data_IF_600999201487
#
_entry.id   IF_600999201487
#
_cell.length_a   1.000
_cell.length_b   1.000
_cell.length_c   1.000
_cell.angle_alpha   90.00
_cell.angle_beta   90.00
_cell.angle_gamma   90.00
#
_symmetry.space_group_name_H-M   'P 1'
#
loop_
_entity.id
_entity.type
_entity.pdbx_description
1 polymer ?
#
# COMPACT_ATOMS: atom_id res chain seq x y z
N UNK A 1 -23.74 20.07 12.46
CA UNK A 1 -24.16 19.45 11.06
C UNK A 1 -22.86 18.73 10.38
N UNK A 2 -22.51 17.44 10.23
CA UNK A 2 -20.90 17.48 9.66
C UNK A 2 -21.53 17.31 8.09
N UNK A 3 -20.83 18.16 7.50
CA UNK A 3 -21.09 18.47 5.75
C UNK A 3 -20.36 16.79 5.34
N UNK A 4 -21.48 16.24 4.65
CA UNK A 4 -20.96 15.14 4.00
C UNK A 4 -19.08 14.59 3.38
N UNK A 5 -18.37 14.29 3.44
CA UNK A 5 -17.14 13.99 2.90
C UNK A 5 -17.49 13.53 1.44
N UNK A 6 -16.75 14.33 1.00
CA UNK A 6 -16.68 14.66 -0.79
C UNK A 6 -16.03 13.23 -0.87
N UNK A 7 -15.94 12.35 -1.99
CA UNK A 7 -15.03 10.93 -2.49
C UNK A 7 -14.23 11.07 -2.64
N UNK A 8 -13.72 12.59 -3.15
CA UNK A 8 -12.27 12.89 -3.50
C UNK A 8 -11.04 12.92 -2.44
N UNK A 9 -11.37 12.35 -1.09
CA UNK A 9 -10.86 12.60 0.17
C UNK A 9 -10.79 10.97 0.87
N UNK A 10 -11.36 9.56 -0.04
CA UNK A 10 -11.89 8.36 0.75
C UNK A 10 -10.39 7.96 0.63
N UNK A 11 -9.58 8.28 0.10
CA UNK A 11 -7.85 7.89 0.43
C UNK A 11 -6.98 8.01 1.50
N UNK A 12 -7.45 9.31 2.11
CA UNK A 12 -6.34 9.72 3.39
C UNK A 12 -6.98 10.61 4.01
N UNK A 13 -8.32 10.82 4.45
CA UNK A 13 -8.82 11.59 5.67
C UNK A 13 -10.56 10.77 5.81
N UNK A 14 -11.08 10.37 7.17
CA UNK A 14 -12.21 9.75 7.44
C UNK A 14 -13.23 10.65 7.46
N UNK A 15 -12.67 11.93 8.05
CA UNK A 15 -13.61 12.85 8.36
C UNK A 15 -12.67 14.41 7.43
N UNK A 16 -13.53 15.18 7.98
CA UNK A 16 -13.41 16.55 6.91
C UNK A 16 -12.86 17.55 7.72
N UNK A 17 -11.31 17.88 7.92
CA UNK A 17 -11.10 19.06 8.53
C UNK A 17 -11.51 20.19 8.21
N UNK A 18 -11.05 21.39 8.68
CA UNK A 18 -11.05 22.72 8.56
C UNK A 18 -10.39 22.88 7.12
N UNK A 19 -9.15 22.25 6.64
CA UNK A 19 -8.55 22.66 5.26
C UNK A 19 -8.96 21.82 4.48
N UNK A 20 -9.84 20.68 4.61
CA UNK A 20 -10.65 20.36 3.36
C UNK A 20 -11.99 21.03 2.85
N UNK A 21 -12.38 21.21 3.82
CA UNK A 21 -13.49 22.22 3.79
C UNK A 21 -12.96 23.27 3.14
N UNK A 22 -12.15 24.26 3.45
CA UNK A 22 -11.43 25.24 2.58
C UNK A 22 -11.11 25.28 0.96
N UNK A 23 -10.48 23.40 0.94
CA UNK A 23 -10.33 23.23 -0.24
C UNK A 23 -11.68 22.60 -1.27
N UNK A 24 -12.48 22.28 -0.40
CA UNK A 24 -13.54 22.20 -0.73
C UNK A 24 -14.58 23.23 -1.93
N UNK A 25 -14.18 24.02 -0.84
CA UNK A 25 -14.98 25.56 -1.59
C UNK A 25 -14.25 26.37 -2.59
N UNK A 26 -12.72 25.36 -2.37
CA UNK A 26 -12.28 26.22 -3.93
C UNK A 26 -12.93 25.73 -5.64
N UNK A 27 -13.63 24.39 -4.90
CA UNK A 27 -13.94 23.23 -5.96
C UNK A 27 -15.12 24.18 -6.26
N UNK A 28 -15.83 24.97 -5.47
CA UNK A 28 -17.28 25.12 -5.42
C UNK A 28 -17.30 26.73 -6.52
N UNK A 29 -16.01 27.46 -5.87
CA UNK A 29 -15.72 28.35 -6.97
C UNK A 29 -15.91 28.42 -8.17
N UNK A 30 -14.68 26.87 -8.72
CA UNK A 30 -14.42 26.97 -9.91
C UNK A 30 -15.54 25.87 -11.04
N UNK A 31 -16.30 25.71 -10.24
CA UNK A 31 -17.63 24.80 -10.62
C UNK A 31 -18.88 25.51 -12.02
N UNK A 32 -18.47 24.62 -13.37
CA UNK A 32 -18.72 23.17 -13.46
C UNK A 32 -17.01 22.95 -13.57
N UNK A 33 -16.51 21.43 -13.48
CA UNK A 33 -15.30 21.26 -13.13
C UNK A 33 -15.45 20.73 -14.89
N UNK A 34 -14.21 20.49 -15.73
CA UNK A 34 -14.06 19.83 -16.73
C UNK A 34 -13.90 18.50 -16.79
N UNK A 35 -13.83 17.54 -18.09
CA UNK A 35 -13.37 16.21 -17.75
C UNK A 35 -12.04 16.00 -17.51
N UNK A 36 -11.08 16.98 -17.89
CA UNK A 36 -9.96 16.80 -17.65
C UNK A 36 -9.31 16.94 -16.44
N UNK A 37 -10.16 17.73 -15.72
CA UNK A 37 -9.89 18.39 -14.88
C UNK A 37 -10.35 17.16 -13.37
N UNK A 38 -11.47 16.92 -13.75
CA UNK A 38 -12.09 15.33 -12.49
C UNK A 38 -11.00 14.48 -12.95
N UNK A 39 -10.38 14.03 -14.10
CA UNK A 39 -9.68 13.33 -14.17
C UNK A 39 -8.41 13.46 -13.31
N UNK A 40 -8.14 14.57 -13.83
CA UNK A 40 -6.65 14.64 -12.64
C UNK A 40 -6.66 14.65 -11.03
N UNK A 41 -8.15 15.06 -11.13
CA UNK A 41 -8.76 14.65 -9.51
C UNK A 41 -8.67 13.15 -8.63
N UNK A 42 -9.11 12.24 -9.57
CA UNK A 42 -9.30 10.86 -9.39
C UNK A 42 -7.90 10.61 -9.05
N UNK A 43 -6.87 10.81 -9.51
CA UNK A 43 -5.80 10.38 -10.06
C UNK A 43 -4.78 10.69 -8.82
N UNK A 44 -5.43 12.23 -8.19
CA UNK A 44 -5.10 12.69 -6.64
C UNK A 44 -5.84 11.33 -5.43
N UNK A 45 -7.12 11.24 -5.72
CA UNK A 45 -7.59 10.45 -4.93
C UNK A 45 -7.19 9.12 -4.63
N UNK A 46 -6.77 8.17 -6.00
CA UNK A 46 -6.04 6.85 -6.04
C UNK A 46 -4.82 7.19 -6.09
N UNK A 47 -3.74 8.09 -5.53
CA UNK A 47 -2.79 8.26 -5.03
C UNK A 47 -2.40 7.11 -3.67
N UNK A 48 -1.35 6.54 -3.46
CA UNK A 48 -0.74 5.62 -2.44
C UNK A 48 0.45 5.60 -2.60
N UNK A 49 0.80 6.01 -1.05
CA UNK A 49 2.42 6.73 -1.30
C UNK A 49 3.18 5.92 -0.92
N UNK A 50 2.61 4.18 -0.13
CA UNK A 50 3.38 3.23 0.14
C UNK A 50 3.70 2.34 -0.83
N UNK A 51 3.02 2.91 -2.42
CA UNK A 51 3.04 1.82 -3.39
C UNK A 51 4.96 2.79 -4.07
N UNK A 52 5.68 1.54 -4.17
CA UNK A 52 6.64 1.80 -5.17
C UNK A 52 7.26 2.32 -6.32
N UNK A 53 5.99 3.36 -6.38
CA UNK A 53 6.31 3.85 -7.83
C UNK A 53 5.57 5.68 -7.26
N UNK A 54 5.16 6.03 -6.18
CA UNK A 54 4.53 6.98 -5.66
C UNK A 54 5.17 8.17 -6.04
N UNK A 55 6.59 8.51 -5.97
CA UNK A 55 7.40 9.63 -6.47
C UNK A 55 6.92 9.49 -8.27
N UNK A 56 7.25 8.79 -8.69
CA UNK A 56 6.74 8.71 -10.36
C UNK A 56 4.82 9.43 -10.21
N UNK A 57 4.78 8.31 -9.26
CA UNK A 57 2.97 9.10 -9.50
C UNK A 57 2.71 10.58 -9.51
N UNK A 58 3.58 10.95 -8.00
CA UNK A 58 3.11 12.16 -8.41
C UNK A 58 3.77 13.39 -8.76
N UNK A 59 4.92 13.17 -9.38
CA UNK A 59 5.29 13.26 -10.97
C UNK A 59 4.20 13.69 -11.71
N UNK A 60 3.86 12.54 -12.57
CA UNK A 60 3.01 12.29 -13.30
C UNK A 60 1.56 13.35 -13.29
N UNK A 61 1.29 13.67 -11.56
CA UNK A 61 -0.02 14.36 -10.93
C UNK A 61 0.79 15.28 -11.65
N UNK A 62 1.50 16.48 -11.12
CA UNK A 62 2.11 17.22 -10.82
C UNK A 62 2.59 17.94 -12.70
N UNK A 63 2.46 16.89 -13.50
CA UNK A 63 2.66 17.62 -14.57
C UNK A 63 1.10 17.24 -16.10
N UNK A 64 0.27 16.47 -15.11
CA UNK A 64 -1.11 16.87 -15.58
C UNK A 64 -1.93 18.28 -14.73
N UNK A 65 -1.50 18.76 -13.68
CA UNK A 65 -1.87 19.66 -12.81
C UNK A 65 -1.11 20.96 -14.10
N UNK A 66 0.25 21.04 -14.79
CA UNK A 66 0.64 22.06 -15.35
C UNK A 66 0.25 21.68 -16.68
N UNK A 67 0.12 20.94 -17.39
CA UNK A 67 -0.50 20.90 -18.39
C UNK A 67 -2.16 21.10 -18.83
N UNK A 68 -2.96 20.83 -17.21
CA UNK A 68 -4.22 20.63 -17.66
C UNK A 68 -5.06 19.71 -17.83
N UNK A 69 -3.87 18.63 -18.31
CA UNK A 69 -4.76 17.35 -18.64
C UNK A 69 -3.86 16.07 -18.51
N UNK A 70 -4.38 14.90 -18.07
CA UNK A 70 -3.86 13.70 -18.39
C UNK A 70 -4.01 12.40 -19.62
N UNK A 71 -3.06 12.12 -20.14
CA UNK A 71 -3.48 10.51 -21.31
C UNK A 71 -2.37 9.52 -20.51
N UNK A 72 -2.09 9.79 -19.47
CA UNK A 72 -0.71 8.42 -18.76
C UNK A 72 -1.47 7.82 -17.53
N UNK A 73 -2.51 8.30 -16.83
CA UNK A 73 -2.99 7.63 -15.79
C UNK A 73 -1.85 7.67 -14.52
N UNK A 74 -1.97 7.08 -14.08
CA UNK A 74 -0.43 6.69 -12.63
C UNK A 74 0.28 5.43 -13.51
N UNK A 75 0.06 5.54 -15.12
CA UNK A 75 1.17 5.18 -15.76
C UNK A 75 0.10 3.58 -15.63
N UNK A 76 -0.11 3.68 -17.02
CA UNK A 76 -0.72 2.11 -17.76
C UNK A 76 0.39 1.71 -18.25
N UNK A 77 0.89 -0.29 -18.47
CA UNK A 77 1.82 -0.42 -19.55
C UNK A 77 1.57 -0.62 -20.84
N UNK A 78 2.11 -0.90 -21.71
CA UNK A 78 1.32 -1.16 -22.65
C UNK A 78 1.43 -2.66 -23.06
N UNK A 79 0.49 -3.10 -23.40
CA UNK A 79 0.87 -4.36 -23.81
C UNK A 79 1.68 -5.59 -23.62
N UNK A 80 1.99 -6.32 -22.55
CA UNK A 80 3.53 -7.31 -23.15
C UNK A 80 4.53 -6.35 -22.11
N UNK A 81 4.35 -5.29 -21.71
CA UNK A 81 5.74 -4.74 -21.13
C UNK A 81 5.01 -5.28 -19.39
N UNK A 82 6.84 -5.86 -19.20
CA UNK A 82 6.36 -5.96 -17.63
C UNK A 82 7.58 -5.05 -16.39
N UNK A 83 6.99 -4.78 -15.41
CA UNK A 83 7.55 -4.11 -14.69
C UNK A 83 8.93 -4.98 -13.81
N UNK A 84 10.12 -4.43 -13.59
CA UNK A 84 11.29 -5.41 -12.93
C UNK A 84 10.89 -6.11 -11.65
N UNK A 85 9.76 -5.13 -10.88
CA UNK A 85 8.90 -5.79 -9.67
C UNK A 85 8.06 -6.72 -9.87
N UNK A 86 7.45 -7.17 -11.03
CA UNK A 86 7.11 -8.19 -11.08
C UNK A 86 7.62 -9.55 -11.63
N UNK A 87 8.82 -9.53 -12.23
CA UNK A 87 9.91 -10.14 -11.73
C UNK A 87 10.54 -11.12 -10.26
N UNK A 88 10.56 -9.61 -9.58
CA UNK A 88 10.41 -10.13 -7.88
C UNK A 88 9.18 -11.05 -7.52
N UNK A 89 8.20 -10.94 -8.00
CA UNK A 89 6.82 -11.43 -7.16
C UNK A 89 6.95 -12.53 -7.98
N UNK A 90 7.26 -13.00 -9.08
CA UNK A 90 7.15 -14.02 -9.77
C UNK A 90 8.27 -14.89 -9.27
N UNK A 91 9.10 -14.65 -8.90
CA UNK A 91 10.43 -15.54 -8.72
C UNK A 91 10.39 -15.94 -7.04
N UNK A 92 9.38 -14.87 -6.37
CA UNK A 92 9.01 -15.58 -5.17
C UNK A 92 7.90 -16.39 -4.92
N UNK A 93 6.81 -16.23 -5.97
CA UNK A 93 6.00 -17.67 -6.30
C UNK A 93 6.85 -18.48 -6.36
N UNK A 94 7.37 -18.70 -7.81
CA UNK A 94 7.96 -19.80 -7.74
C UNK A 94 8.88 -20.34 -7.09
N UNK A 95 9.85 -19.72 -6.45
CA UNK A 95 10.98 -20.20 -5.05
C UNK A 95 9.95 -20.89 -4.12
N UNK A 96 8.41 -20.13 -3.79
CA UNK A 96 7.84 -21.20 -2.50
C UNK A 96 6.87 -21.60 -3.07
N UNK A 97 6.70 -21.96 -4.38
CA UNK A 97 6.05 -23.28 -5.15
C UNK A 97 6.83 -24.42 -5.10
N UNK A 98 8.00 -24.36 -5.24
CA UNK A 98 9.30 -25.16 -5.24
C UNK A 98 9.42 -25.29 -3.93
N UNK A 99 9.17 -24.64 -2.86
CA UNK A 99 9.57 -25.34 -1.60
C UNK A 99 8.33 -26.43 -1.26
N UNK A 100 6.88 -25.48 -1.70
CA UNK A 100 6.24 -26.62 -1.42
C UNK A 100 5.90 -27.72 -2.07
N UNK A 101 6.44 -27.69 -2.95
CA UNK A 101 6.55 -29.02 -3.84
C UNK A 101 7.75 -29.78 -3.24
N UNK A 102 8.35 -29.57 -2.32
CA UNK A 102 8.95 -30.27 -1.54
C UNK A 102 10.88 -30.41 -2.26
N UNK A 103 10.58 -29.23 -3.16
CA UNK A 103 12.04 -28.89 -3.32
C UNK A 103 13.42 -28.67 -2.26
N UNK A 104 14.71 -28.93 -1.67
CA UNK A 104 15.41 -28.11 -0.86
C UNK A 104 15.74 -27.14 -1.08
N UNK A 105 15.61 -26.16 -0.64
CA UNK A 105 15.90 -24.50 -0.60
C UNK A 105 17.06 -24.57 -1.66
N UNK A 106 18.23 -25.27 -1.25
CA UNK A 106 19.29 -24.75 -1.69
C UNK A 106 19.51 -25.30 -3.28
N UNK A 107 18.34 -25.81 -3.59
CA UNK A 107 18.51 -26.22 -5.18
C UNK A 107 17.73 -25.27 -5.90
N UNK A 108 16.82 -23.81 -5.07
CA UNK A 108 16.20 -22.85 -6.12
C UNK A 108 16.94 -21.95 -6.03
N UNK A 109 17.47 -21.42 -7.63
CA UNK A 109 18.40 -20.75 -8.08
C UNK A 109 18.09 -19.50 -8.40
N UNK A 110 16.68 -19.01 -7.41
CA UNK A 110 16.20 -17.26 -7.82
C UNK A 110 16.29 -16.17 -7.45
N UNK A 111 16.54 -15.25 -7.99
CA UNK A 111 16.58 -14.26 -7.14
C UNK A 111 14.98 -12.99 -6.89
N UNK A 112 15.07 -13.08 -5.07
CA UNK A 112 14.02 -12.10 -5.14
C UNK A 112 14.64 -10.87 -4.88
N UNK A 113 14.34 -9.88 -5.55
CA UNK A 113 14.90 -8.81 -5.17
C UNK A 113 16.65 -8.77 -5.70
N UNK A 114 17.12 -8.35 -4.51
CA UNK A 114 18.22 -8.39 -4.14
C UNK A 114 19.01 -9.60 -3.51
N UNK A 115 17.92 -10.33 -2.77
CA UNK A 115 18.24 -11.88 -1.73
C UNK A 115 17.87 -12.99 -2.94
N UNK A 116 18.85 -13.70 -2.87
CA UNK A 116 19.20 -15.05 -3.20
C UNK A 116 17.32 -15.91 -2.55
N UNK A 117 16.71 -16.74 -3.14
CA UNK A 117 15.57 -17.40 -2.74
C UNK A 117 15.99 -18.47 -1.85
N UNK A 118 16.69 -19.13 -1.97
CA UNK A 118 17.36 -20.08 -0.60
C UNK A 118 17.45 -19.28 0.67
N UNK A 119 18.05 -18.26 0.42
CA UNK A 119 17.96 -17.43 2.08
C UNK A 119 17.19 -17.58 2.34
N UNK A 120 16.03 -16.70 1.82
CA UNK A 120 14.72 -16.73 2.20
C UNK A 120 13.53 -17.55 2.63
N UNK A 121 13.88 -18.64 1.64
CA UNK A 121 13.38 -20.07 1.96
C UNK A 121 14.20 -21.16 3.36
N UNK A 122 15.54 -21.04 3.24
CA UNK A 122 15.82 -21.29 5.00
C UNK A 122 15.35 -21.24 5.93
N UNK A 123 15.07 -19.90 6.33
CA UNK A 123 14.35 -19.36 7.49
C UNK A 123 12.90 -20.51 7.79
N UNK A 124 11.88 -20.81 6.71
CA UNK A 124 11.09 -21.76 6.55
C UNK A 124 11.50 -23.13 7.99
N UNK A 125 12.55 -24.07 7.65
CA UNK A 125 12.86 -24.87 8.57
C UNK A 125 12.68 -25.95 7.82
N UNK A 126 11.72 -27.07 8.96
CA UNK A 126 11.50 -28.58 8.62
C UNK A 126 9.92 -27.98 8.13
N UNK A 127 9.72 -28.80 7.31
CA UNK A 127 8.27 -28.90 6.63
C UNK A 127 7.16 -29.60 7.41
N UNK A 128 6.26 -29.12 7.37
CA UNK A 128 5.01 -29.64 8.04
C UNK A 128 3.77 -29.14 7.64
N UNK A 129 2.68 -29.97 7.46
CA UNK A 129 1.52 -29.68 6.85
C UNK A 129 0.89 -28.07 7.13
N UNK A 130 0.82 -27.06 8.64
CA UNK A 130 0.56 -26.41 8.70
C UNK A 130 1.25 -25.25 7.84
N UNK A 131 2.73 -25.64 7.77
CA UNK A 131 3.75 -24.23 7.33
C UNK A 131 3.82 -24.69 5.45
N UNK A 132 3.35 -25.79 5.15
CA UNK A 132 2.76 -25.76 3.84
C UNK A 132 1.56 -25.02 3.48
N UNK A 133 0.52 -25.26 4.43
CA UNK A 133 -0.91 -24.41 3.99
C UNK A 133 -1.13 -22.84 4.38
N UNK A 134 0.08 -22.85 5.34
CA UNK A 134 0.59 -21.46 5.86
C UNK A 134 1.57 -20.31 3.98
N UNK A 135 2.51 -21.10 3.60
CA UNK A 135 3.02 -21.03 2.51
C UNK A 135 1.88 -20.60 0.99
N UNK A 136 1.16 -21.34 1.34
CA UNK A 136 0.75 -21.61 -0.17
C UNK A 136 -0.35 -20.52 0.46
N UNK A 137 -0.88 -19.58 1.23
CA UNK A 137 -1.66 -18.14 1.50
C UNK A 137 -0.86 -16.89 0.76
N UNK A 138 0.52 -17.24 1.33
CA UNK A 138 1.33 -16.15 0.92
C UNK A 138 1.73 -16.60 -0.86
N UNK A 139 1.59 -17.57 -1.80
CA UNK A 139 1.40 -17.90 -3.04
C UNK A 139 0.37 -17.47 -3.53
N UNK A 140 -0.88 -17.52 -3.12
CA UNK A 140 -2.09 -17.01 -3.44
C UNK A 140 -2.19 -15.48 -3.65
N UNK A 141 -1.77 -14.97 -2.26
CA UNK A 141 -1.25 -13.50 -1.77
C UNK A 141 -0.61 -12.84 -3.02
N UNK A 142 0.29 -13.21 -3.26
CA UNK A 142 1.12 -12.60 -4.77
C UNK A 142 1.04 -13.02 -5.56
N UNK A 143 0.60 -13.90 -6.10
CA UNK A 143 -0.10 -14.41 -7.35
C UNK A 143 -1.63 -13.37 -7.78
N UNK A 144 -2.23 -12.96 -7.15
CA UNK A 144 -3.37 -12.43 -6.94
C UNK A 144 -2.97 -10.79 -7.81
N UNK A 145 -1.43 -10.37 -7.47
CA UNK A 145 -1.28 -9.11 -7.25
C UNK A 145 -0.55 -9.48 -9.11
N UNK A 146 0.07 -10.72 -9.80
CA UNK A 146 0.58 -10.84 -10.65
C UNK A 146 -0.59 -10.76 -11.53
N UNK A 147 0.06 -10.07 -13.29
CA UNK A 147 -0.64 -9.19 -13.92
C UNK A 147 -1.95 -8.47 -13.58
N UNK A 148 -1.91 -8.19 -12.41
CA UNK A 148 -2.99 -6.75 -11.73
C UNK A 148 -2.87 -5.71 -13.00
N UNK A 149 -4.12 -5.42 -13.72
CA UNK A 149 -5.50 -5.71 -13.35
C UNK A 149 -6.03 -6.88 -13.80
N UNK A 150 -5.56 -7.31 -14.79
CA UNK A 150 -6.34 -8.52 -15.49
C UNK A 150 -6.15 -9.71 -14.99
N UNK A 151 -5.64 -9.63 -13.28
CA UNK A 151 -5.53 -11.31 -12.87
C UNK A 151 -7.13 -11.15 -12.21
N UNK A 152 -7.73 -9.95 -12.03
CA UNK A 152 -9.25 -9.54 -11.80
C UNK A 152 -10.35 -10.57 -12.07
N UNK A 153 -10.05 -11.07 -13.52
CA UNK A 153 -10.64 -11.46 -14.77
C UNK A 153 -10.45 -13.75 -14.33
N UNK A 154 -9.25 -13.72 -13.81
CA UNK A 154 -9.22 -15.14 -13.22
C UNK A 154 -9.67 -15.70 -12.33
N UNK A 155 -10.76 -16.55 -11.85
CA UNK A 155 -11.69 -16.60 -10.65
C UNK A 155 -10.04 -17.63 -9.56
N UNK A 156 -8.87 -18.36 -10.27
CA UNK A 156 -7.98 -18.91 -9.81
C UNK A 156 -6.71 -17.87 -9.45
N UNK A 157 -7.05 -16.61 -9.69
CA UNK A 157 -6.27 -15.48 -8.74
C UNK A 157 -6.67 -14.89 -7.64
N UNK A 158 -7.63 -15.00 -7.57
CA UNK A 158 -8.53 -14.37 -6.98
C UNK A 158 -7.71 -15.09 -5.19
N UNK A 159 -7.76 -14.11 -4.43
CA UNK A 159 -7.09 -13.97 -3.35
C UNK A 159 -8.12 -14.40 -2.42
N UNK A 160 -8.06 -15.39 -1.44
CA UNK A 160 -9.25 -15.29 -0.16
C UNK A 160 -8.84 -14.85 0.83
N UNK A 161 -9.54 -14.28 1.72
CA UNK A 161 -8.78 -13.13 2.59
C UNK A 161 -8.54 -13.94 3.79
N UNK A 162 -8.15 -14.16 4.89
CA UNK A 162 -7.76 -15.24 6.15
C UNK A 162 -8.73 -14.52 7.49
N UNK A 163 -8.00 -13.19 7.48
CA UNK A 163 -8.77 -12.54 8.64
C UNK A 163 -9.37 -11.44 8.10
N UNK A 164 -9.07 -10.50 7.20
CA UNK A 164 -9.65 -9.72 6.56
C UNK A 164 -10.95 -9.78 5.94
N UNK A 165 -12.29 -9.07 6.38
CA UNK A 165 -13.15 -8.95 5.07
C UNK A 165 -13.18 -7.30 4.72
N UNK A 166 -13.18 -7.64 3.05
CA UNK A 166 -13.09 -6.81 2.33
C UNK A 166 -14.09 -6.39 1.63
N UNK A 167 -15.31 -5.35 2.42
CA UNK A 167 -16.53 -4.93 1.77
C UNK A 167 -16.15 -3.37 0.91
N UNK A 168 -17.21 -3.19 0.46
CA UNK A 168 -16.66 -1.61 -0.35
C UNK A 168 -16.24 -0.62 0.38
N UNK A 169 -16.71 -0.58 1.61
CA UNK A 169 -16.35 0.77 2.54
C UNK A 169 -16.12 0.55 3.99
N UNK A 170 -15.43 -0.80 4.36
CA UNK A 170 -15.53 -1.33 5.94
C UNK A 170 -14.82 -2.22 5.75
N UNK A 171 -13.15 -1.89 6.46
CA UNK A 171 -12.67 -3.31 6.64
C UNK A 171 -13.03 -3.97 7.91
N UNK A 172 -13.69 -4.71 7.97
CA UNK A 172 -13.74 -5.85 9.30
C UNK A 172 -12.47 -7.09 9.65
N UNK A 173 -12.66 -7.25 11.23
CA UNK A 173 -12.54 -8.73 11.26
C UNK A 173 -12.95 -10.03 11.06
N UNK A 174 -13.07 -10.99 10.22
CA UNK A 174 -13.76 -12.25 10.56
C UNK A 174 -13.25 -13.07 11.69
N UNK A 175 -14.23 -12.66 12.83
CA UNK A 175 -14.30 -13.99 13.84
C UNK A 175 -14.63 -15.37 13.66
N UNK A 176 -14.60 -15.20 12.61
CA UNK A 176 -14.88 -17.00 12.18
C UNK A 176 -14.33 -17.79 11.36
N UNK A 177 -13.98 -19.00 11.13
CA UNK A 177 -12.87 -19.43 9.89
C UNK A 177 -13.95 -19.21 8.28
N UNK A 178 -13.26 -18.58 7.40
CA UNK A 178 -13.88 -18.48 5.88
C UNK A 178 -14.79 -19.85 5.49
N UNK A 179 -15.20 -20.11 4.91
CA UNK A 179 -16.01 -21.59 4.38
C UNK A 179 -15.00 -22.09 3.69
N UNK A 180 -14.23 -22.03 2.71
CA UNK A 180 -13.32 -22.15 1.66
C UNK A 180 -11.87 -22.84 3.14
N UNK A 181 -11.79 -22.41 4.24
CA UNK A 181 -11.11 -22.83 4.99
C UNK A 181 -11.63 -23.94 5.81
N UNK A 182 -12.56 -24.27 5.91
CA UNK A 182 -13.17 -24.91 6.94
C UNK A 182 -12.55 -26.15 7.24
N UNK A 183 -11.94 -26.88 6.20
CA UNK A 183 -11.64 -28.32 6.33
C UNK A 183 -9.98 -27.99 6.86
N UNK A 184 -9.52 -27.09 7.04
CA UNK A 184 -8.31 -26.42 7.78
C UNK A 184 -8.09 -26.09 9.03
N UNK A 185 -9.88 -25.42 9.55
CA UNK A 185 -10.17 -24.98 10.48
C UNK A 185 -9.34 -24.79 11.58
N UNK A 186 -8.47 -25.18 11.90
CA UNK A 186 -7.22 -25.62 12.55
C UNK A 186 -5.92 -24.88 12.40
N UNK A 187 -5.88 -25.25 11.10
CA UNK A 187 -4.49 -24.40 10.21
C UNK A 187 -4.80 -22.92 10.86
N UNK A 188 -6.14 -22.55 10.28
CA UNK A 188 -6.64 -20.93 10.35
C UNK A 188 -6.36 -20.80 11.72
N UNK A 189 -6.60 -20.89 12.53
CA UNK A 189 -6.78 -20.83 14.04
C UNK A 189 -5.35 -20.14 14.51
N UNK A 190 -4.53 -21.75 14.06
CA UNK A 190 -3.27 -21.62 14.03
C UNK A 190 -2.42 -20.20 13.88
N UNK A 191 -2.49 -19.76 12.73
CA UNK A 191 -2.48 -18.81 11.84
C UNK A 191 -2.70 -17.48 12.32
N UNK A 192 -4.07 -17.57 12.61
CA UNK A 192 -4.93 -15.99 13.24
C UNK A 192 -3.91 -15.99 14.80
N UNK A 193 -3.60 -17.00 15.67
CA UNK A 193 -3.21 -16.60 16.96
C UNK A 193 -1.76 -16.63 17.19
N UNK A 194 -1.16 -16.89 15.89
CA UNK A 194 0.55 -16.54 15.72
C UNK A 194 1.04 -15.23 15.85
N UNK A 195 1.37 -14.63 16.46
CA UNK A 195 1.72 -13.09 16.73
C UNK A 195 3.16 -12.58 16.47
N UNK A 196 3.46 -11.67 15.77
CA UNK A 196 4.37 -11.53 15.22
C UNK A 196 5.00 -10.29 16.24
N UNK A 197 6.05 -9.87 16.86
CA UNK A 197 6.19 -9.20 18.30
C UNK A 197 7.07 -8.31 17.54
N UNK A 198 6.42 -7.05 16.70
CA UNK A 198 7.26 -5.96 15.98
C UNK A 198 7.28 -4.66 16.50
N UNK A 199 7.56 -3.46 15.96
CA UNK A 199 7.01 -2.33 16.15
C UNK A 199 6.68 -1.09 16.26
N UNK A 200 5.39 -0.87 15.93
CA UNK A 200 4.48 0.68 14.98
C UNK A 200 5.38 2.07 15.63
N UNK A 201 5.32 2.45 14.91
CA UNK A 201 6.36 3.97 14.80
C UNK A 201 7.45 4.21 16.07
N UNK A 202 8.20 2.67 15.99
CA UNK A 202 8.79 2.46 17.16
C UNK A 202 8.19 2.12 18.49
N UNK A 203 6.96 1.98 18.55
CA UNK A 203 6.21 1.22 19.92
C UNK A 203 6.11 -0.06 19.87
N UNK A 204 6.22 -0.89 20.61
CA UNK A 204 6.15 -2.20 20.86
C UNK A 204 4.93 -2.18 20.50
N UNK A 205 4.52 -3.41 19.42
CA UNK A 205 3.23 -4.15 18.73
C UNK A 205 3.52 -5.25 18.24
N UNK A 206 2.34 -5.92 18.77
CA UNK A 206 1.82 -7.18 18.10
C UNK A 206 0.95 -7.17 16.97
N UNK A 207 1.18 -8.39 15.80
CA UNK A 207 0.91 -8.65 14.53
C UNK A 207 0.53 -9.89 14.45
N UNK A 208 -0.69 -10.37 14.02
CA UNK A 208 -1.23 -11.49 13.67
C UNK A 208 -0.46 -11.70 12.77
N UNK A 209 -0.21 -13.14 12.69
CA UNK A 209 0.50 -13.87 10.84
C UNK A 209 -0.65 -13.83 10.02
N UNK A 210 -1.73 -14.19 10.46
CA UNK A 210 -2.85 -13.94 9.45
C UNK A 210 -2.75 -12.41 8.93
N UNK A 211 -3.41 -11.37 9.59
CA UNK A 211 -3.15 -10.16 9.06
C UNK A 211 -1.77 -9.62 8.13
N UNK A 212 -0.55 -9.94 8.68
CA UNK A 212 0.52 -9.95 8.18
C UNK A 212 0.84 -10.31 6.08
N UNK A 213 0.03 -11.70 6.43
CA UNK A 213 -0.28 -12.26 5.05
C UNK A 213 -1.52 -11.63 4.43
N UNK A 214 -2.56 -11.21 4.96
CA UNK A 214 -3.17 -10.46 4.56
C UNK A 214 -2.90 -9.00 3.88
N UNK A 215 -2.14 -8.58 4.64
CA UNK A 215 -1.29 -7.18 4.24
C UNK A 215 -0.36 -6.67 3.57
N UNK A 216 0.19 -8.72 2.97
CA UNK A 216 1.53 -8.29 2.25
C UNK A 216 1.38 -8.06 0.45
N UNK A 217 1.46 -6.61 0.46
CA UNK A 217 0.92 -6.06 -1.08
C UNK A 217 2.10 -6.29 -1.61
N UNK A 218 2.38 -6.90 -2.65
CA UNK A 218 3.48 -6.97 -3.92
C UNK A 218 3.71 -5.74 -4.26
N UNK A 219 2.87 -4.26 -4.08
CA UNK A 219 3.39 -3.26 -4.75
C UNK A 219 3.86 -2.24 -3.53
N UNK A 220 4.35 -2.96 -2.44
CA UNK A 220 4.70 -2.49 -1.76
C UNK A 220 6.05 -1.88 -1.57
N UNK A 221 6.63 -1.01 -0.79
CA UNK A 221 8.19 -1.07 -1.31
C UNK A 221 9.09 -1.59 -0.51
N UNK A 222 8.29 -2.15 0.37
CA UNK A 222 9.22 -2.93 1.49
C UNK A 222 8.88 -4.70 0.93
N UNK A 223 8.61 -5.03 -0.06
CA UNK A 223 7.65 -6.20 -0.31
C UNK A 223 8.70 -7.30 0.16
N UNK A 224 9.99 -7.02 -0.08
CA UNK A 224 10.91 -8.36 0.25
C UNK A 224 11.48 -8.60 1.51
N UNK A 225 11.59 -7.45 2.14
CA UNK A 225 11.55 -7.75 3.67
C UNK A 225 9.88 -8.14 4.39
N UNK A 226 8.87 -7.70 3.85
CA UNK A 226 7.88 -7.60 4.41
C UNK A 226 7.62 -9.54 4.63
N UNK A 227 8.01 -10.15 2.87
CA UNK A 227 7.79 -11.10 2.86
C UNK A 227 8.82 -12.35 3.96
N UNK A 228 10.35 -11.56 3.96
CA UNK A 228 10.91 -12.08 5.09
C UNK A 228 10.76 -12.50 6.22
N UNK A 229 9.84 -11.52 6.74
CA UNK A 229 9.24 -10.79 8.12
C UNK A 229 8.12 -12.20 7.95
N UNK A 230 7.14 -12.71 7.20
CA UNK A 230 6.61 -13.42 6.83
C UNK A 230 6.41 -14.75 7.01
N UNK A 231 7.88 -14.89 6.08
CA UNK A 231 8.46 -16.13 5.98
C UNK A 231 9.04 -16.94 7.39
N UNK A 232 9.86 -15.71 8.36
CA UNK A 232 10.64 -15.65 9.50
C UNK A 232 9.36 -16.43 10.62
N UNK A 233 8.11 -15.71 10.77
CA UNK A 233 7.15 -16.16 11.26
C UNK A 233 6.75 -17.17 11.22
N UNK A 234 6.78 -17.67 9.67
CA UNK A 234 5.97 -19.28 9.66
C UNK A 234 7.23 -20.13 9.81
N UNK A 235 7.93 -19.92 10.44
CA UNK A 235 9.64 -20.89 10.59
C UNK A 235 9.76 -20.55 12.04
N UNK A 236 8.79 -20.06 12.73
CA UNK A 236 8.80 -20.18 14.20
C UNK A 236 9.83 -18.46 14.67
N UNK A 237 10.30 -17.92 13.61
CA UNK A 237 10.94 -16.53 14.41
C UNK A 237 9.79 -15.25 14.51
N UNK A 238 9.07 -15.15 15.10
CA UNK A 238 8.55 -14.11 15.77
C UNK A 238 8.61 -13.01 16.16
N UNK A 239 9.99 -12.51 16.28
CA UNK A 239 10.64 -11.27 16.55
C UNK A 239 11.57 -10.66 15.27
N UNK A 240 11.06 -9.62 14.57
CA UNK A 240 11.62 -9.76 13.39
C UNK A 240 12.75 -8.66 13.91
N UNK A 241 13.82 -8.53 13.00
CA UNK A 241 14.72 -7.24 13.17
C UNK A 241 14.52 -5.96 12.99
N UNK A 242 13.60 -6.14 11.70
CA UNK A 242 12.80 -4.57 11.54
C UNK A 242 11.45 -4.97 11.62
N UNK A 243 10.30 -3.70 11.33
CA UNK A 243 8.89 -3.83 11.93
C UNK A 243 8.91 -4.14 10.36
N UNK A 244 7.46 -4.92 10.30
CA UNK A 244 6.38 -4.96 9.05
C UNK A 244 5.62 -3.93 9.01
N UNK A 245 6.03 -3.43 7.33
CA UNK A 245 4.94 -2.57 6.86
C UNK A 245 4.60 -2.43 5.67
N UNK A 246 2.93 -1.88 6.14
CA UNK A 246 1.90 -1.98 5.21
C UNK A 246 1.42 -0.59 4.66
N UNK A 247 0.24 -0.64 4.16
CA UNK A 247 -0.48 0.41 3.94
C UNK A 247 -0.87 1.35 4.99
N UNK A 248 0.17 2.52 5.42
CA UNK A 248 -0.04 2.98 6.50
C UNK A 248 0.17 2.92 7.89
N UNK A 249 1.03 1.44 7.95
CA UNK A 249 1.70 0.67 9.16
C UNK A 249 2.85 1.35 8.88
N UNK A 250 3.87 1.84 9.99
CA UNK A 250 4.99 2.06 9.61
C UNK A 250 5.40 2.91 8.51
N UNK A 251 4.50 3.82 7.88
CA UNK A 251 4.99 4.90 6.66
C UNK A 251 5.67 5.72 7.21
N UNK A 252 6.18 6.20 8.54
CA UNK A 252 7.28 6.62 9.09
C UNK A 252 8.65 6.37 8.26
N UNK A 253 8.74 5.41 8.20
CA UNK A 253 9.74 4.43 7.24
C UNK A 253 9.85 4.43 6.03
N UNK A 254 8.82 5.30 5.10
CA UNK A 254 9.13 5.68 3.48
C UNK A 254 10.35 6.27 3.34
N UNK A 255 10.96 5.97 1.63
CA UNK A 255 11.98 6.05 1.73
C UNK A 255 12.39 7.25 1.27
N UNK A 256 10.83 7.48 0.95
CA UNK A 256 11.05 8.85 -0.20
C UNK A 256 9.83 9.81 0.73
N UNK A 257 10.03 9.59 1.93
CA UNK A 257 9.16 10.34 3.09
C UNK A 257 9.44 12.22 2.65
N UNK A 258 11.23 11.90 2.88
CA UNK A 258 11.49 14.13 2.81
C UNK A 258 11.54 13.97 1.25
N UNK A 259 11.50 12.96 0.34
CA UNK A 259 11.08 14.22 -1.12
C UNK A 259 9.80 14.32 -1.25
N UNK A 260 8.70 13.55 -0.53
CA UNK A 260 7.42 14.03 -0.07
C UNK A 260 6.69 15.51 0.26
N UNK A 261 7.28 15.71 1.46
CA UNK A 261 7.65 16.59 2.05
C UNK A 261 8.15 17.73 1.43
N UNK A 262 9.08 17.86 0.73
CA UNK A 262 9.77 18.89 -0.62
C UNK A 262 8.76 19.13 -1.60
N UNK A 263 7.69 17.82 -2.31
CA UNK A 263 6.86 18.07 -3.03
C UNK A 263 5.65 18.71 -2.07
N UNK A 264 4.50 18.54 -0.99
CA UNK A 264 3.95 18.87 -0.51
C UNK A 264 4.54 20.90 -0.26
N UNK A 265 5.32 21.32 0.73
CA UNK A 265 6.07 22.32 0.69
C UNK A 265 6.20 22.92 -0.81
N UNK A 266 6.30 22.12 -1.88
CA UNK A 266 6.01 23.00 -3.13
C UNK A 266 5.06 23.27 -3.80
N UNK A 267 3.60 22.74 -3.61
CA UNK A 267 2.54 22.54 -4.19
C UNK A 267 2.32 23.90 -3.14
N UNK A 268 2.20 23.77 -1.41
CA UNK A 268 1.99 24.95 -0.74
C UNK A 268 2.19 26.37 -1.03
N UNK A 269 3.58 26.31 -1.24
CA UNK A 269 4.43 27.89 -2.00
C UNK A 269 3.23 28.56 -3.25
N UNK A 270 3.08 27.22 -4.28
CA UNK A 270 2.10 27.62 -6.16
C UNK A 270 1.11 27.84 -5.23
N UNK A 271 0.21 27.28 -4.03
CA UNK A 271 -1.46 27.65 -4.16
C UNK A 271 -1.45 28.91 -3.01
N UNK A 272 -1.03 29.32 -2.27
CA UNK A 272 -0.77 29.73 -1.11
C UNK A 272 -0.63 31.37 -1.53
N UNK A 273 0.86 31.24 -2.30
CA UNK A 273 1.68 32.77 -2.66
C UNK A 273 2.46 32.91 -1.55
N UNK A 274 2.41 32.51 -0.76
CA UNK A 274 3.53 32.78 0.61
C UNK A 274 4.71 32.05 0.54
N UNK A 275 5.42 33.32 1.05
CA UNK A 275 6.90 32.56 0.56
C UNK A 275 6.99 31.35 2.09
N UNK A 276 8.05 31.07 1.49
CA UNK A 276 8.05 29.32 2.38
C UNK A 276 9.81 29.35 3.05
N UNK A 277 10.05 29.78 3.86
CA UNK A 277 11.30 29.02 4.30
C UNK A 277 11.81 27.63 4.27
N UNK A 278 10.92 26.64 4.12
CA UNK A 278 11.46 25.52 4.01
C UNK A 278 11.44 25.28 2.24
N UNK A 279 12.59 23.69 2.21
CA UNK A 279 13.15 23.61 1.04
C UNK A 279 12.14 23.35 0.00
N UNK A 280 12.09 23.74 -1.39
CA UNK A 280 10.90 23.64 -2.18
C UNK A 280 11.83 23.12 -3.71
N UNK A 281 11.10 22.41 -4.66
CA UNK A 281 11.21 22.06 -5.75
C UNK A 281 11.45 22.73 -7.35
N UNK A 282 12.11 23.06 -7.25
CA UNK A 282 12.13 24.43 -8.30
C UNK A 282 11.40 23.71 -9.46
N UNK A 283 12.22 22.98 -10.10
CA UNK A 283 11.64 22.30 -11.20
C UNK A 283 10.16 21.56 -11.10
N UNK A 284 9.51 21.01 -10.38
CA UNK A 284 7.98 20.76 -9.87
C UNK A 284 7.19 22.53 -10.12
N UNK A 285 7.92 23.46 -9.17
CA UNK A 285 7.05 24.76 -9.78
C UNK A 285 6.92 25.10 -11.53
N UNK A 286 8.34 24.85 -11.90
CA UNK A 286 8.33 25.23 -13.17
C UNK A 286 7.27 24.29 -14.21
N UNK A 287 7.21 23.02 -13.60
CA UNK A 287 6.45 22.19 -14.41
C UNK A 287 5.11 22.51 -14.36
N UNK A 288 4.88 22.89 -12.88
CA UNK A 288 3.04 23.53 -12.26
C UNK A 288 2.68 24.82 -13.52
N UNK A 289 3.85 25.22 -14.23
CA UNK A 289 3.73 26.76 -15.07
C UNK A 289 2.78 28.32 -13.78
N UNK A 290 1.80 28.92 -14.83
CA UNK A 290 1.22 30.35 -14.48
C UNK A 290 -0.09 29.26 -13.49
N UNK A 291 0.07 29.88 -11.67
CA UNK A 291 -1.16 29.56 -11.20
C UNK A 291 -2.34 30.18 -11.80
N UNK A 292 -3.35 29.52 -12.02
CA UNK A 292 -4.68 29.56 -12.57
C UNK A 292 -5.73 29.28 -11.19
N UNK A 293 -6.83 29.69 -10.76
CA UNK A 293 -8.17 29.36 -9.90
C UNK A 293 -7.96 27.21 -9.69
N UNK A 294 -8.30 26.91 -10.91
CA UNK A 294 -8.11 25.39 -10.86
C UNK A 294 -6.83 24.88 -10.83
N UNK A 295 -5.53 25.03 -11.22
CA UNK A 295 -4.03 24.84 -10.73
C UNK A 295 -4.11 24.74 -9.32
N UNK A 296 -4.36 25.88 -8.71
CA UNK A 296 -4.27 26.22 -7.04
C UNK A 296 -4.98 25.03 -6.95
N UNK A 297 -6.10 24.91 -7.09
CA UNK A 297 -6.82 24.07 -6.37
C UNK A 297 -6.74 22.04 -6.30
N UNK A 298 -6.34 22.10 -7.70
CA UNK A 298 -5.68 21.10 -7.66
C UNK A 298 -4.16 20.28 -6.75
N UNK A 299 -3.75 21.54 -6.97
CA UNK A 299 -2.33 21.57 -6.05
C UNK A 299 -2.45 21.47 -4.52
N UNK A 300 -3.59 22.39 -3.97
CA UNK A 300 -4.20 21.94 -2.36
C UNK A 300 -4.71 20.70 -2.13
N UNK A 301 -5.28 20.29 -3.47
CA UNK A 301 -5.84 19.45 -3.00
C UNK A 301 -4.47 17.83 -2.87
N UNK A 302 -3.87 18.27 -4.11
CA UNK A 302 -2.30 17.27 -3.49
C UNK A 302 -1.70 17.50 -2.44
N UNK A 303 -1.55 18.88 -2.25
CA UNK A 303 -0.68 18.62 -0.88
C UNK A 303 -1.54 18.13 0.21
N UNK A 304 -2.57 18.29 0.10
CA UNK A 304 -3.80 17.65 1.48
C UNK A 304 -3.39 16.25 1.73
N UNK A 305 -3.38 15.72 0.24
CA UNK A 305 -3.59 14.14 0.41
C UNK A 305 -2.20 13.63 0.55
N UNK A 306 -0.61 14.12 0.42
CA UNK A 306 0.63 13.97 0.57
C UNK A 306 0.42 13.97 2.15
N UNK A 307 0.28 14.87 2.41
CA UNK A 307 0.27 15.53 4.03
C UNK A 307 -0.28 14.26 4.90
N UNK A 308 -1.82 14.42 4.43
CA UNK A 308 -2.60 13.24 4.86
C UNK A 308 -2.06 11.64 4.96
N UNK A 309 -1.13 11.33 4.02
CA UNK A 309 -0.67 9.95 3.79
C UNK A 309 0.59 9.84 4.67
N UNK A 310 1.55 11.33 4.83
CA UNK A 310 2.64 11.37 5.90
C UNK A 310 2.51 11.26 6.70
N UNK A 311 1.16 11.98 7.32
CA UNK A 311 1.43 11.86 9.05
C UNK A 311 -0.35 11.31 9.06
N UNK A 312 -0.90 10.15 8.47
CA UNK A 312 -2.53 10.17 8.98
C UNK A 312 -2.82 10.52 9.91
N UNK A 313 -4.46 10.69 10.28
CA UNK A 313 -5.34 11.40 11.43
C UNK A 313 -5.21 10.25 11.84
N UNK A 314 -5.85 10.47 13.62
CA UNK A 314 -5.46 9.39 14.28
C UNK A 314 -6.18 8.03 14.11
N UNK A 315 -7.86 8.36 13.73
CA UNK A 315 -8.29 7.28 13.38
C UNK A 315 -7.62 6.38 12.30
N UNK A 316 -7.27 6.99 11.03
CA UNK A 316 -6.54 6.20 9.98
C UNK A 316 -5.49 5.72 10.77
N UNK A 317 -4.61 6.02 11.60
CA UNK A 317 -3.51 5.42 12.40
C UNK A 317 -4.01 4.10 12.90
N UNK A 318 -5.05 4.26 13.99
CA UNK A 318 -5.59 3.41 14.46
C UNK A 318 -6.01 2.10 13.48
N UNK A 319 -7.02 2.26 12.41
CA UNK A 319 -6.98 1.42 11.69
C UNK A 319 -5.62 0.74 10.97
N UNK A 320 -4.71 1.32 10.55
CA UNK A 320 -3.51 0.98 10.07
C UNK A 320 -2.09 0.47 11.24
N UNK A 321 -2.31 0.34 12.45
CA UNK A 321 -2.11 -0.19 13.40
C UNK A 321 -2.29 -1.47 13.18
N UNK A 322 -2.97 -2.35 12.81
CA UNK A 322 -3.25 -3.15 12.22
C UNK A 322 -3.54 -4.32 13.92
N UNK A 323 -3.62 -3.57 14.90
CA UNK A 323 -3.67 -4.28 16.24
C UNK A 323 -4.51 -5.29 16.44
N UNK A 324 -5.57 -5.46 15.56
CA UNK A 324 -6.31 -6.47 15.90
C UNK A 324 -7.66 -6.57 16.80
N UNK A 325 -8.62 -6.96 16.68
CA UNK A 325 -9.35 -6.93 18.38
C UNK A 325 -9.08 -8.04 19.25
N UNK A 326 -9.37 -8.17 20.35
CA UNK A 326 -8.89 -8.55 21.44
C UNK A 326 -8.76 -10.33 21.57
N UNK A 327 -10.09 -10.98 20.41
CA UNK A 327 -10.13 -12.42 20.69
C UNK A 327 -9.13 -12.49 19.52
N UNK A 328 -8.32 -11.98 18.98
CA UNK A 328 -7.12 -12.78 18.12
C UNK A 328 -5.64 -12.71 18.95
N UNK A 329 -5.75 -12.32 20.39
CA UNK A 329 -4.23 -12.29 21.30
C UNK A 329 -4.98 -13.66 21.95
#
# INVERSE_FOLDING_TARGET
MTTSRRIWWRNCALQTDSEIISIDGMEDRIAPIGANVSKIRELISNLELCHHKADRWVYNIVEAIGSGETAKGLGSRSPGQHHPSETVWQNACAALSAWRAGSPSTKVDLPVGAIPAAQLLACLGEHSPLKEWQVQRVIEKIRSLIHWPRSCEDPAAQYAWILMSVGEYEFSYLNQCPDQYKEHEDFWWMTVHTMIHDTENGDEADLSLALAIDMLWPCHWRFVENLRIVLDAIGGKLNPEKPFAACGRNITLLPIRRRMEIVSNTLKVFYSAADSDREVDRDLLALLGKPTAVKKWLAASLDKTIRLQLNPPADLRAISALSGPEWIK
#
